data_IF_125043121014
#
_entry.id   IF_125043121014
#
_cell.length_a   1.000
_cell.length_b   1.000
_cell.length_c   1.000
_cell.angle_alpha   90.00
_cell.angle_beta   90.00
_cell.angle_gamma   90.00
#
_symmetry.space_group_name_H-M   'P 1'
#
loop_
_entity.id
_entity.type
_entity.pdbx_description
1 polymer ?
#
# COMPACT_ATOMS: atom_id res chain seq x y z
N UNK A 1 -12.51 -16.57 10.65
CA UNK A 1 -11.30 -15.79 11.10
C UNK A 1 -10.24 -15.64 10.21
N UNK A 2 -10.40 -14.65 9.13
CA UNK A 2 -9.06 -15.38 8.09
C UNK A 2 -8.19 -13.71 7.76
N UNK A 3 -9.16 -12.30 8.11
CA UNK A 3 -8.74 -10.77 7.52
C UNK A 3 -7.64 -10.48 8.26
N UNK A 4 -7.66 -11.05 9.87
CA UNK A 4 -6.29 -10.41 10.29
C UNK A 4 -4.98 -10.94 10.44
N UNK A 5 -5.36 -12.40 9.32
CA UNK A 5 -3.59 -12.83 9.35
C UNK A 5 -3.19 -11.92 8.36
N UNK A 6 -3.43 -11.49 7.02
CA UNK A 6 -3.24 -10.91 5.80
C UNK A 6 -2.38 -9.49 6.04
N UNK A 7 -2.73 -9.24 6.96
CA UNK A 7 -2.38 -7.47 7.39
C UNK A 7 -1.51 -7.29 8.92
N UNK A 8 -1.04 -8.66 9.44
CA UNK A 8 -0.35 -8.79 10.28
C UNK A 8 0.92 -9.91 9.80
N UNK A 9 0.86 -10.62 8.50
CA UNK A 9 1.90 -11.62 8.06
C UNK A 9 3.50 -11.11 8.06
N UNK A 10 3.13 -9.76 7.00
CA UNK A 10 4.04 -9.16 6.93
C UNK A 10 4.65 -7.98 7.93
N UNK A 11 3.97 -7.82 8.94
CA UNK A 11 4.32 -7.26 10.31
C UNK A 11 4.89 -8.34 11.17
N UNK A 12 4.55 -9.34 11.41
CA UNK A 12 4.89 -10.51 12.31
C UNK A 12 6.45 -11.28 11.48
N UNK A 13 6.03 -11.56 10.48
CA UNK A 13 7.37 -11.28 9.91
C UNK A 13 8.67 -10.58 9.77
N UNK A 14 8.35 -9.03 9.81
CA UNK A 14 9.16 -8.31 10.21
C UNK A 14 9.55 -8.27 11.80
N UNK A 15 8.71 -8.62 12.66
CA UNK A 15 8.98 -8.45 14.07
C UNK A 15 10.02 -9.80 14.44
N UNK A 16 9.50 -11.15 13.93
CA UNK A 16 10.60 -12.00 13.92
C UNK A 16 11.61 -11.88 13.34
N UNK A 17 12.15 -11.32 12.15
CA UNK A 17 13.15 -10.84 11.70
C UNK A 17 14.04 -10.46 12.47
N UNK A 18 13.51 -8.73 13.42
CA UNK A 18 14.26 -7.93 14.23
C UNK A 18 14.28 -8.62 15.46
N UNK A 19 13.64 -10.05 15.94
CA UNK A 19 14.01 -10.56 16.90
C UNK A 19 15.60 -11.52 16.29
N UNK A 20 16.12 -11.39 15.43
CA UNK A 20 17.08 -12.62 15.07
C UNK A 20 18.16 -11.42 14.88
N UNK A 21 19.05 -12.02 16.14
CA UNK A 21 20.27 -11.00 16.25
C UNK A 21 21.39 -10.85 15.14
N UNK A 22 21.31 -11.67 14.50
CA UNK A 22 22.30 -12.06 13.43
C UNK A 22 21.71 -10.34 12.39
N UNK A 23 20.76 -10.53 12.57
CA UNK A 23 20.34 -9.70 11.21
C UNK A 23 20.62 -8.10 11.51
N UNK A 24 20.94 -7.71 10.64
CA UNK A 24 21.49 -5.94 10.66
C UNK A 24 19.93 -5.26 10.10
N UNK A 25 19.41 -4.59 11.42
CA UNK A 25 17.72 -4.16 11.22
C UNK A 25 17.79 -3.20 9.93
N UNK A 26 18.56 -2.17 9.48
CA UNK A 26 18.58 -1.55 8.36
C UNK A 26 18.45 -2.95 6.84
N UNK A 27 18.92 -3.94 7.45
CA UNK A 27 18.76 -5.03 6.28
C UNK A 27 16.97 -5.49 5.85
N UNK A 28 16.72 -5.71 7.50
CA UNK A 28 15.17 -5.68 7.65
C UNK A 28 14.23 -4.99 7.15
N UNK A 29 14.24 -3.49 7.43
CA UNK A 29 14.24 -1.91 6.98
C UNK A 29 14.04 -1.98 5.53
N UNK A 30 14.90 -2.67 4.99
CA UNK A 30 14.83 -2.27 3.35
C UNK A 30 14.16 -3.66 2.76
N UNK A 31 14.50 -4.89 2.98
CA UNK A 31 13.71 -5.21 2.54
C UNK A 31 12.53 -5.95 2.58
N UNK A 32 11.57 -5.34 4.29
CA UNK A 32 10.37 -4.91 4.17
C UNK A 32 9.88 -4.08 3.24
N UNK A 33 10.26 -2.87 2.97
CA UNK A 33 9.77 -1.56 2.53
C UNK A 33 9.87 -1.79 1.24
N UNK A 34 11.14 -2.80 0.60
CA UNK A 34 11.33 -3.09 -0.36
C UNK A 34 9.74 -4.17 -1.31
N UNK A 35 9.72 -5.31 -0.36
CA UNK A 35 8.79 -5.78 -0.87
C UNK A 35 7.16 -5.61 -0.66
N UNK A 36 7.13 -4.81 -0.05
CA UNK A 36 5.88 -3.91 0.55
C UNK A 36 5.69 -2.63 -0.57
N UNK A 37 6.59 -2.20 -1.05
CA UNK A 37 6.12 -1.44 -2.49
C UNK A 37 6.34 -1.63 -3.42
N UNK A 38 6.85 -3.24 -3.82
CA UNK A 38 6.42 -4.42 -4.97
C UNK A 38 4.90 -4.50 -5.13
N UNK A 39 4.49 -4.79 -3.51
CA UNK A 39 3.36 -5.80 -3.79
C UNK A 39 2.22 -4.20 -4.24
N UNK A 40 2.73 -3.13 -3.76
CA UNK A 40 1.18 -1.90 -3.94
C UNK A 40 1.63 -1.61 -4.88
N UNK A 41 2.92 -1.29 -6.31
CA UNK A 41 2.93 -1.56 -7.43
C UNK A 41 2.44 -2.22 -8.36
N UNK A 42 2.41 -3.20 -8.15
CA UNK A 42 1.23 -4.40 -8.56
C UNK A 42 -0.22 -4.29 -8.26
N UNK A 43 -0.91 -4.14 -7.21
CA UNK A 43 -2.07 -3.44 -6.74
C UNK A 43 -2.14 -2.64 -7.34
N UNK A 44 -0.86 -1.04 -7.50
CA UNK A 44 -1.22 -0.04 -8.72
C UNK A 44 -1.73 -0.48 -10.10
N UNK A 45 -0.52 -1.02 -10.95
CA UNK A 45 -0.90 -2.15 -12.08
C UNK A 45 -2.02 -2.29 -12.17
N UNK A 46 -2.48 -3.45 -11.29
CA UNK A 46 -4.05 -3.95 -11.50
C UNK A 46 -4.88 -2.84 -11.49
N UNK A 47 -4.87 -1.90 -10.83
CA UNK A 47 -6.02 -0.51 -10.72
C UNK A 47 -6.12 -0.15 -11.77
N UNK A 48 -4.49 0.23 -12.76
CA UNK A 48 -4.76 0.62 -13.73
C UNK A 48 -4.98 -0.26 -15.64
N UNK A 49 -4.97 -1.70 -15.04
CA UNK A 49 -4.76 -2.77 -15.91
C UNK A 49 -7.02 -3.09 -16.03
N UNK A 50 -7.15 -3.23 -14.78
CA UNK A 50 -8.53 -3.54 -14.75
C UNK A 50 -9.67 -2.11 -15.31
N UNK A 51 -9.42 -0.97 -15.07
CA UNK A 51 -9.88 0.36 -15.83
C UNK A 51 -10.31 -0.07 -17.11
N UNK A 52 -9.68 -1.42 -17.98
CA UNK A 52 -9.80 -1.75 -19.61
C UNK A 52 -11.48 -2.40 -19.94
N UNK A 53 -11.65 -2.78 -18.59
CA UNK A 53 -12.83 -3.46 -18.02
C UNK A 53 -14.05 -3.50 -17.34
N UNK A 54 -13.96 -1.33 -17.36
CA UNK A 54 -14.97 -0.95 -16.51
C UNK A 54 -16.24 -1.18 -16.98
N UNK A 55 -16.12 -1.46 -18.14
CA UNK A 55 -17.47 -1.53 -18.63
C UNK A 55 -18.61 -2.89 -18.66
N UNK A 56 -17.29 -3.94 -18.21
CA UNK A 56 -18.23 -5.40 -17.86
C UNK A 56 -18.79 -5.37 -16.59
N UNK A 57 -20.18 -6.38 -16.41
CA UNK A 57 -20.30 -6.24 -15.10
C UNK A 57 -19.56 -7.07 -14.54
N UNK A 58 -18.79 -7.88 -14.26
CA UNK A 58 -17.97 -8.41 -13.22
C UNK A 58 -16.66 -7.60 -12.51
N UNK A 59 -16.66 -6.46 -12.92
CA UNK A 59 -15.63 -5.08 -12.50
C UNK A 59 -15.69 -5.29 -11.10
N UNK A 60 -14.84 -5.18 -10.62
CA UNK A 60 -14.52 -5.35 -9.02
C UNK A 60 -14.89 -4.28 -7.95
N UNK A 61 -14.66 -2.84 -8.74
CA UNK A 61 -15.35 -1.55 -8.10
C UNK A 61 -16.24 -0.90 -8.45
N UNK A 62 -17.30 -0.60 -7.71
CA UNK A 62 -18.36 -0.26 -8.13
C UNK A 62 -18.41 1.55 -8.44
N UNK A 63 -19.36 1.69 -9.31
CA UNK A 63 -18.97 3.44 -9.69
C UNK A 63 -19.29 4.69 -8.48
N UNK A 64 -19.92 4.11 -7.12
CA UNK A 64 -19.84 4.49 -5.87
C UNK A 64 -18.47 4.21 -5.16
N UNK A 65 -17.63 3.56 -5.23
CA UNK A 65 -16.51 3.51 -4.66
C UNK A 65 -15.77 4.21 -5.68
N UNK A 66 -15.88 4.29 -6.60
CA UNK A 66 -14.82 5.01 -7.76
C UNK A 66 -15.52 6.42 -7.43
N UNK A 67 -16.78 7.04 -7.45
CA UNK A 67 -16.84 8.54 -7.18
C UNK A 67 -16.33 8.96 -5.89
N UNK A 68 -16.20 8.30 -4.35
CA UNK A 68 -15.25 8.10 -3.60
C UNK A 68 -14.37 8.15 -3.71
N UNK A 69 -13.45 7.63 -4.25
CA UNK A 69 -11.91 7.42 -4.31
C UNK A 69 -11.39 9.10 -4.84
N UNK A 70 -12.60 9.29 -6.06
CA UNK A 70 -12.66 10.92 -6.77
C UNK A 70 -12.35 11.70 -6.06
N UNK A 71 -13.67 11.90 -5.13
CA UNK A 71 -13.92 12.96 -4.71
C UNK A 71 -12.66 13.03 -3.24
N UNK A 72 -12.46 11.85 -2.83
CA UNK A 72 -10.88 11.87 -1.69
C UNK A 72 -10.16 12.76 -2.16
N UNK A 73 -9.28 11.92 -3.78
CA UNK A 73 -8.21 12.40 -4.25
C UNK A 73 -8.62 13.89 -4.73
N UNK A 74 -9.61 14.65 -5.30
CA UNK A 74 -9.93 15.76 -6.02
C UNK A 74 -9.78 16.66 -4.20
N UNK A 75 -10.07 16.02 -3.02
CA UNK A 75 -10.69 17.30 -1.99
C UNK A 75 -9.01 17.35 -1.18
N UNK A 76 -8.10 15.89 -0.79
CA UNK A 76 -6.93 15.81 -0.37
C UNK A 76 -5.29 15.77 -1.44
N UNK A 77 -5.89 15.28 -2.69
CA UNK A 77 -4.81 15.36 -3.52
C UNK A 77 -4.29 14.60 -3.79
N UNK A 78 -2.84 14.54 -4.20
CA UNK A 78 -1.97 13.29 -4.14
C UNK A 78 -1.48 13.19 -2.94
N UNK A 79 -1.50 13.66 -1.67
CA UNK A 79 -0.65 13.30 -0.70
C UNK A 79 -1.55 12.25 0.43
N UNK A 80 -2.86 12.37 -0.46
CA UNK A 80 -3.60 11.44 0.39
C UNK A 80 -3.11 9.71 0.35
N UNK A 81 -1.89 9.20 -0.93
CA UNK A 81 -1.48 8.25 -0.89
C UNK A 81 -0.51 8.02 0.37
N UNK A 82 0.08 9.14 1.01
CA UNK A 82 1.19 8.61 2.33
C UNK A 82 0.20 7.72 3.46
N UNK A 83 -0.92 8.20 3.75
CA UNK A 83 -1.78 7.48 4.42
C UNK A 83 -1.71 5.93 4.08
N UNK A 84 -1.56 5.50 2.83
CA UNK A 84 -1.46 4.13 2.44
C UNK A 84 -0.53 3.09 3.13
N UNK A 85 0.40 4.01 3.94
CA UNK A 85 0.57 3.33 5.93
C UNK A 85 -0.52 2.55 6.49
N UNK A 86 -1.41 3.00 6.49
CA UNK A 86 -2.49 2.99 7.68
C UNK A 86 -3.40 1.43 7.02
N UNK A 87 -3.00 0.19 8.17
CA UNK A 87 -4.19 -1.03 7.86
C UNK A 87 -5.30 -0.78 7.59
N UNK A 88 -5.67 -1.47 6.69
CA UNK A 88 -7.10 -1.59 5.88
C UNK A 88 -7.29 -0.57 4.85
N UNK A 89 -6.99 0.92 4.70
CA UNK A 89 -7.17 1.86 3.76
C UNK A 89 -5.93 1.74 2.69
N UNK A 90 -4.73 1.08 3.07
CA UNK A 90 -3.72 0.85 2.21
C UNK A 90 -4.04 -0.05 1.10
N UNK A 91 -4.44 -0.58 0.62
CA UNK A 91 -4.45 -1.62 -1.08
C UNK A 91 -5.62 -0.62 -1.72
N UNK A 92 -6.60 -0.41 -1.18
CA UNK A 92 -7.89 0.11 -1.54
C UNK A 92 -7.12 1.55 -1.98
N UNK A 93 -6.48 2.40 -1.63
CA UNK A 93 -5.77 3.95 -1.89
C UNK A 93 -5.22 3.59 -2.75
N UNK A 94 -3.71 2.32 -2.84
CA UNK A 94 -3.16 2.33 -4.47
C UNK A 94 -3.72 1.57 -5.56
N UNK A 95 -4.61 0.79 -5.03
CA UNK A 95 -5.74 0.37 -6.74
C UNK A 95 -6.27 1.85 -6.95
N UNK A 96 -7.17 2.79 -6.37
CA UNK A 96 -7.57 3.79 -6.20
C UNK A 96 -6.85 4.63 -7.11
N UNK A 97 -5.46 4.66 -6.81
CA UNK A 97 -4.57 5.83 -7.31
C UNK A 97 -4.28 5.27 -9.22
N UNK A 98 -4.20 3.36 -8.94
CA UNK A 98 -4.24 2.74 -10.64
C UNK A 98 -5.21 3.25 -11.28
N UNK A 99 -6.83 3.68 -10.62
CA UNK A 99 -7.73 3.40 -11.18
C UNK A 99 -7.57 4.79 -11.51
N UNK A 100 -7.51 5.72 -11.03
CA UNK A 100 -7.72 7.44 -11.30
C UNK A 100 -6.08 8.15 -12.25
N UNK A 101 -4.94 6.56 -12.53
CA UNK A 101 -4.56 6.91 -13.56
C UNK A 101 -3.46 7.99 -13.07
N UNK A 102 -3.05 8.13 -11.67
CA UNK A 102 -2.03 9.03 -11.05
C UNK A 102 -0.58 8.49 -11.77
N UNK A 103 -0.07 9.90 -12.11
CA UNK A 103 1.56 9.84 -12.41
C UNK A 103 2.18 8.83 -11.74
N UNK A 104 3.20 7.86 -12.33
CA UNK A 104 3.51 6.68 -11.94
C UNK A 104 4.54 7.10 -10.72
N UNK A 105 5.57 8.19 -11.11
CA UNK A 105 6.31 8.69 -10.42
C UNK A 105 6.19 9.39 -9.12
N UNK A 106 5.00 9.97 -8.84
CA UNK A 106 4.60 10.65 -7.79
C UNK A 106 3.47 9.44 -7.41
N UNK A 107 3.09 8.26 -7.26
CA UNK A 107 2.83 7.16 -6.67
C UNK A 107 3.69 6.01 -6.21
N UNK A 108 4.75 6.34 -6.96
CA UNK A 108 5.70 5.61 -6.29
C UNK A 108 6.86 6.35 -5.35
N UNK A 109 6.45 7.61 -5.00
CA UNK A 109 7.47 8.55 -4.45
C UNK A 109 6.28 8.30 -3.25
N UNK A 110 4.93 8.60 -2.90
CA UNK A 110 4.12 8.83 -1.90
C UNK A 110 3.75 7.44 -1.68
N UNK A 111 4.15 6.41 -2.06
CA UNK A 111 4.01 4.75 -1.41
C UNK A 111 5.04 4.28 -0.55
N UNK A 112 6.32 4.86 -1.18
CA UNK A 112 7.63 4.11 -0.67
C UNK A 112 7.28 5.29 0.79
N UNK A 113 7.89 6.39 0.50
CA UNK A 113 7.37 7.15 1.98
C UNK A 113 6.41 6.75 2.82
N UNK A 114 5.25 6.46 2.48
CA UNK A 114 4.30 6.05 3.03
C UNK A 114 4.65 4.66 3.87
N UNK A 115 5.09 3.59 2.82
CA UNK A 115 5.34 2.42 3.52
C UNK A 115 6.92 2.64 4.63
N UNK A 116 7.63 3.35 4.21
CA UNK A 116 8.93 3.35 4.98
C UNK A 116 8.66 3.99 6.37
N UNK A 117 7.93 5.24 6.43
CA UNK A 117 7.17 5.17 7.72
C UNK A 117 6.83 4.09 8.55
N UNK A 118 5.63 3.32 7.82
CA UNK A 118 5.06 2.31 8.72
C UNK A 118 6.61 1.38 9.38
N UNK A 119 7.02 0.89 8.59
CA UNK A 119 8.04 0.16 9.12
C UNK A 119 9.32 0.48 9.92
N UNK A 120 9.86 2.00 9.18
CA UNK A 120 10.86 2.66 10.40
C UNK A 120 9.93 2.74 11.44
N UNK A 121 8.86 2.93 11.75
CA UNK A 121 8.12 2.91 13.44
C UNK A 121 8.15 1.75 14.06
N UNK A 122 8.03 0.83 13.27
CA UNK A 122 8.06 -1.11 14.04
C UNK A 122 9.42 -0.74 14.47
N UNK A 123 10.71 -0.64 13.61
CA UNK A 123 11.84 -0.58 13.92
C UNK A 123 12.23 0.08 15.29
N UNK A 124 11.72 0.98 15.38
CA UNK A 124 11.75 2.16 16.39
C UNK A 124 11.44 1.55 17.64
N UNK A 125 9.96 0.80 17.81
CA UNK A 125 9.06 0.35 18.89
C UNK A 125 9.72 -1.16 19.38
N UNK A 126 10.14 -2.02 17.93
CA UNK A 126 10.74 -2.95 18.76
C UNK A 126 11.56 -3.54 18.14
N UNK A 127 12.55 -2.89 17.80
CA UNK A 127 14.01 -2.61 17.67
C UNK A 127 14.86 -1.76 19.43
#
# INVERSE_FOLDING_TARGET
MSATLLFGLSEAAVIAALQNPELPRGIVLLVATAGNVCGAVATFVLGRFFLRFEARRWFPVSPENRARAEAIFRRYGQPVLLLSWLPLIGDPLTLAAGILRMPWLAFLVYVTIGKAIRYGLLVWVFG
#
